data_IF_111217837027
#
_entry.id   IF_111217837027
#
_cell.length_a   1.000
_cell.length_b   1.000
_cell.length_c   1.000
_cell.angle_alpha   90.00
_cell.angle_beta   90.00
_cell.angle_gamma   90.00
#
_symmetry.space_group_name_H-M   'P 1'
#
loop_
_entity.id
_entity.type
_entity.pdbx_description
1 polymer ?
#
# COMPACT_ATOMS: atom_id res chain seq x y z
N UNK A 1 23.23 -18.10 -19.56
CA UNK A 1 22.72 -16.37 -19.91
C UNK A 1 21.27 -15.87 -19.44
N UNK A 2 21.00 -15.46 -18.71
CA UNK A 2 19.81 -14.72 -18.05
C UNK A 2 19.23 -14.00 -18.65
N UNK A 3 17.79 -14.17 -19.26
CA UNK A 3 17.20 -13.26 -19.56
C UNK A 3 16.87 -12.21 -18.73
N UNK A 4 16.94 -10.66 -19.27
CA UNK A 4 16.94 -9.70 -18.64
C UNK A 4 15.40 -9.62 -17.88
N UNK A 5 14.97 -8.96 -16.33
CA UNK A 5 14.04 -9.00 -15.47
C UNK A 5 12.96 -8.13 -16.32
N UNK A 6 12.60 -7.08 -17.30
CA UNK A 6 11.53 -6.46 -18.37
C UNK A 6 11.43 -7.35 -19.13
N UNK A 7 12.31 -7.95 -19.61
CA UNK A 7 11.60 -9.23 -20.66
C UNK A 7 10.75 -10.25 -19.87
N UNK A 8 10.97 -10.68 -18.88
CA UNK A 8 10.47 -11.42 -17.72
C UNK A 8 8.99 -10.98 -17.65
N UNK A 9 8.90 -9.71 -16.90
CA UNK A 9 8.05 -9.23 -17.22
C UNK A 9 7.17 -8.95 -18.18
N UNK A 10 8.00 -8.46 -19.72
CA UNK A 10 6.60 -8.46 -20.77
C UNK A 10 6.18 -9.68 -21.11
N UNK A 11 6.88 -10.58 -20.67
CA UNK A 11 6.27 -12.47 -20.89
C UNK A 11 5.11 -12.48 -20.45
N UNK A 12 4.85 -11.94 -18.88
CA UNK A 12 3.57 -12.08 -17.56
C UNK A 12 2.69 -11.19 -18.10
N UNK A 13 2.62 -9.79 -19.42
CA UNK A 13 2.21 -8.98 -19.60
C UNK A 13 1.42 -9.69 -20.95
N UNK A 14 2.44 -10.27 -21.97
CA UNK A 14 1.67 -11.42 -22.41
C UNK A 14 0.67 -12.72 -22.09
N UNK A 15 1.33 -13.05 -20.92
CA UNK A 15 0.31 -14.13 -20.37
C UNK A 15 -0.65 -13.55 -20.07
N UNK A 16 -0.86 -12.68 -19.13
CA UNK A 16 -1.90 -11.84 -18.73
C UNK A 16 -3.33 -11.38 -19.43
N UNK A 17 -2.62 -11.05 -20.95
CA UNK A 17 -3.88 -10.77 -22.09
C UNK A 17 -4.47 -12.04 -22.60
N UNK A 18 -3.19 -12.87 -22.68
CA UNK A 18 -4.01 -13.83 -23.65
C UNK A 18 -4.38 -15.02 -22.82
N UNK A 19 -3.85 -15.44 -21.67
CA UNK A 19 -4.45 -16.44 -20.66
C UNK A 19 -5.11 -16.36 -19.69
N UNK A 20 -4.81 -15.38 -18.81
CA UNK A 20 -5.64 -15.10 -17.75
C UNK A 20 -6.83 -13.83 -17.82
N UNK A 21 -6.77 -13.00 -18.39
CA UNK A 21 -8.09 -12.26 -19.08
C UNK A 21 -8.79 -12.75 -20.10
N UNK A 22 -9.08 -13.73 -20.37
CA UNK A 22 -10.04 -14.08 -21.33
C UNK A 22 -11.36 -15.14 -20.71
N UNK A 23 -11.59 -15.77 -19.66
CA UNK A 23 -12.32 -16.57 -19.12
C UNK A 23 -12.64 -16.40 -17.82
N UNK A 24 -13.60 -17.30 -16.91
CA UNK A 24 -13.84 -17.46 -15.96
C UNK A 24 -12.82 -18.62 -14.79
N UNK A 25 -11.61 -18.04 -15.64
CA UNK A 25 -10.46 -19.39 -15.11
C UNK A 25 -9.82 -18.67 -13.58
N UNK A 26 -9.20 -19.96 -12.77
CA UNK A 26 -8.64 -20.05 -11.82
C UNK A 26 -7.59 -18.37 -11.62
N UNK A 27 -7.02 -18.35 -12.69
CA UNK A 27 -6.22 -16.64 -13.18
C UNK A 27 -6.39 -15.57 -12.90
N UNK A 28 -7.90 -15.35 -12.73
CA UNK A 28 -8.72 -13.92 -12.71
C UNK A 28 -8.37 -13.80 -11.11
N UNK A 29 -8.05 -14.43 -10.19
CA UNK A 29 -8.17 -13.96 -9.42
C UNK A 29 -5.88 -13.90 -8.74
N UNK A 30 -5.57 -13.71 -9.78
CA UNK A 30 -4.15 -13.37 -9.31
C UNK A 30 -3.93 -11.91 -9.26
N UNK A 31 -3.60 -11.92 -7.81
CA UNK A 31 -3.16 -10.42 -7.17
C UNK A 31 -1.83 -10.04 -7.30
N UNK A 32 -1.01 -10.80 -7.23
CA UNK A 32 0.65 -10.88 -7.27
C UNK A 32 1.47 -11.65 -7.70
N UNK A 33 2.04 -10.66 -8.73
CA UNK A 33 3.60 -11.75 -9.31
C UNK A 33 5.11 -11.50 -8.87
N UNK A 34 5.23 -12.47 -8.90
CA UNK A 34 6.94 -12.89 -9.18
C UNK A 34 8.04 -13.10 -10.18
N UNK A 35 8.75 -12.03 -11.04
CA UNK A 35 9.53 -12.58 -11.57
C UNK A 35 10.86 -12.63 -11.76
N UNK A 36 12.11 -13.46 -11.71
CA UNK A 36 13.27 -13.36 -11.51
C UNK A 36 14.46 -13.96 -12.38
N UNK A 37 15.10 -13.91 -12.51
CA UNK A 37 16.52 -14.15 -13.73
C UNK A 37 17.75 -15.06 -12.86
N UNK A 38 17.46 -15.20 -11.57
CA UNK A 38 18.49 -15.87 -10.87
C UNK A 38 19.43 -14.89 -9.37
N UNK A 39 19.73 -13.76 -10.43
CA UNK A 39 20.61 -12.79 -9.49
C UNK A 39 19.83 -11.50 -9.33
N UNK A 40 18.59 -11.32 -9.79
CA UNK A 40 17.65 -10.42 -9.52
C UNK A 40 16.29 -10.92 -9.33
N UNK A 41 15.25 -10.86 -8.01
CA UNK A 41 13.85 -11.03 -8.19
C UNK A 41 12.89 -9.92 -7.45
N UNK A 42 12.16 -9.29 -8.66
CA UNK A 42 11.03 -8.54 -8.34
C UNK A 42 9.68 -9.51 -8.28
N UNK A 43 9.02 -8.34 -7.30
CA UNK A 43 7.22 -8.63 -7.22
C UNK A 43 6.36 -7.61 -7.83
N UNK A 44 5.31 -7.72 -8.18
CA UNK A 44 4.41 -6.71 -7.87
C UNK A 44 3.33 -7.33 -8.33
N UNK A 45 2.13 -5.99 -8.38
CA UNK A 45 0.63 -6.37 -8.54
C UNK A 45 -0.09 -6.97 -9.62
N UNK A 46 -0.98 -7.82 -9.42
CA UNK A 46 -1.76 -7.47 -10.86
C UNK A 46 -2.27 -6.15 -11.71
N UNK A 47 -2.33 -5.98 -12.89
CA UNK A 47 -2.65 -4.71 -13.53
C UNK A 47 -1.72 -3.74 -13.66
N UNK A 48 -0.33 -4.04 -13.22
CA UNK A 48 0.74 -3.35 -13.28
C UNK A 48 0.97 -3.54 -14.96
N UNK A 49 1.37 -2.38 -15.78
CA UNK A 49 1.91 -1.76 -16.83
C UNK A 49 2.97 -1.26 -17.05
N UNK A 50 3.55 -1.04 -16.31
CA UNK A 50 4.95 -0.82 -16.55
C UNK A 50 6.34 -1.09 -15.42
N UNK A 51 7.22 -1.78 -15.68
CA UNK A 51 8.13 -2.34 -15.36
C UNK A 51 8.85 -1.56 -14.31
N UNK A 52 9.18 -0.17 -14.30
CA UNK A 52 9.06 0.60 -12.75
C UNK A 52 8.48 0.39 -12.13
N UNK A 53 7.27 -0.18 -12.31
CA UNK A 53 6.13 -0.47 -10.55
C UNK A 53 6.82 -1.93 -10.48
N UNK A 54 7.59 -3.03 -10.54
CA UNK A 54 7.89 -3.50 -9.68
C UNK A 54 9.29 -3.60 -8.93
N UNK A 55 9.14 -4.56 -7.55
CA UNK A 55 10.26 -3.87 -6.65
C UNK A 55 10.91 -5.35 -6.49
N UNK A 56 12.26 -4.93 -6.22
CA UNK A 56 12.96 -6.09 -5.29
C UNK A 56 12.23 -6.00 -3.91
N UNK A 57 12.47 -7.02 -3.53
CA UNK A 57 12.13 -7.10 -1.86
C UNK A 57 13.55 -6.97 -1.18
N UNK A 58 13.26 -5.70 0.14
CA UNK A 58 14.32 -5.65 1.14
C UNK A 58 14.38 -5.85 2.71
N UNK A 59 14.98 -5.96 3.18
CA UNK A 59 15.15 -6.22 5.07
C UNK A 59 14.61 -4.75 5.56
N UNK A 60 14.76 -4.88 6.48
CA UNK A 60 14.36 -3.59 7.86
C UNK A 60 15.23 -3.18 7.83
N UNK A 61 16.92 -3.00 7.49
CA UNK A 61 17.70 -2.13 6.94
C UNK A 61 17.67 -1.43 5.44
N UNK A 62 16.91 -1.71 5.25
CA UNK A 62 16.35 -1.00 3.15
C UNK A 62 17.57 -1.91 2.36
N UNK A 63 18.16 -3.23 2.78
CA UNK A 63 18.84 -4.07 2.16
C UNK A 63 18.55 -4.95 0.72
N UNK A 64 18.33 -4.70 -0.09
CA UNK A 64 17.96 -5.45 -1.20
C UNK A 64 18.34 -7.04 -0.93
N UNK A 65 16.96 -7.84 -1.88
CA UNK A 65 17.17 -9.52 -1.42
C UNK A 65 16.97 -9.49 -2.90
N UNK A 66 18.38 -10.03 -3.14
CA UNK A 66 18.12 -10.44 -4.93
C UNK A 66 18.15 -11.20 -5.60
N UNK A 67 18.50 -12.38 -5.27
CA UNK A 67 18.86 -13.75 -5.40
C UNK A 67 17.29 -14.49 -5.09
N UNK A 68 17.12 -15.55 -5.80
CA UNK A 68 15.66 -16.22 -6.31
C UNK A 68 15.57 -16.83 -4.76
N UNK A 69 16.41 -17.36 -4.12
CA UNK A 69 17.09 -18.59 -2.95
C UNK A 69 16.50 -17.81 -1.85
N UNK A 70 16.92 -17.16 -1.19
CA UNK A 70 17.23 -15.68 -0.36
C UNK A 70 15.69 -14.93 -0.44
N UNK A 71 15.27 -14.79 -1.67
CA UNK A 71 14.07 -14.24 -2.00
C UNK A 71 13.05 -15.08 -1.46
N UNK A 72 12.88 -16.67 -2.08
CA UNK A 72 12.08 -17.28 -1.69
C UNK A 72 11.81 -17.59 0.02
N UNK A 73 12.92 -17.43 0.48
CA UNK A 73 12.74 -17.62 1.77
C UNK A 73 12.14 -16.31 2.47
N UNK A 74 12.68 -15.50 2.74
CA UNK A 74 11.94 -14.18 3.17
C UNK A 74 10.55 -13.69 2.83
N UNK A 75 10.53 -14.06 1.71
CA UNK A 75 8.88 -13.17 0.95
C UNK A 75 7.60 -14.97 0.77
N UNK A 76 8.87 -15.72 0.18
CA UNK A 76 7.47 -16.41 -0.51
C UNK A 76 6.84 -17.33 0.85
N UNK A 77 7.43 -17.42 2.17
CA UNK A 77 7.11 -17.91 3.21
C UNK A 77 4.92 -17.70 3.71
N UNK A 78 4.81 -18.79 4.19
CA UNK A 78 3.02 -18.65 3.99
C UNK A 78 2.67 -17.50 4.78
N UNK A 79 3.47 -17.36 5.83
CA UNK A 79 2.71 -16.11 7.05
C UNK A 79 2.69 -14.79 5.33
N UNK A 80 3.87 -14.58 5.48
CA UNK A 80 4.71 -13.20 4.61
C UNK A 80 4.07 -13.01 3.38
N UNK A 81 3.15 -14.29 2.87
CA UNK A 81 2.54 -13.97 1.48
C UNK A 81 0.83 -13.49 1.57
N UNK A 82 0.53 -14.24 3.52
CA UNK A 82 -0.42 -14.07 3.77
C UNK A 82 -0.78 -12.94 3.59
N UNK A 83 -0.28 -12.08 4.40
CA UNK A 83 0.28 -10.68 5.57
C UNK A 83 0.36 -9.71 3.46
N UNK A 84 1.23 -10.03 2.52
CA UNK A 84 0.98 -9.11 1.51
C UNK A 84 -0.30 -9.29 1.09
N UNK A 85 -0.89 -10.00 1.01
CA UNK A 85 -2.14 -10.02 0.32
C UNK A 85 -3.18 -9.70 0.80
N UNK A 86 -3.60 -9.83 2.07
CA UNK A 86 -4.10 -9.09 3.32
C UNK A 86 -4.43 -7.56 3.52
N UNK A 87 -3.28 -7.60 3.85
CA UNK A 87 -2.79 -6.42 4.17
C UNK A 87 -2.18 -5.16 3.78
N UNK A 88 -1.43 -5.64 2.71
CA UNK A 88 -0.55 -4.66 2.34
C UNK A 88 -0.47 -4.54 0.63
N UNK A 89 -1.75 -4.91 0.08
CA UNK A 89 -2.19 -4.32 -0.97
C UNK A 89 -3.69 -3.14 -0.87
N UNK A 90 -3.43 -2.41 -2.13
CA UNK A 90 -4.45 -1.64 -2.20
C UNK A 90 -4.97 -1.29 -3.51
N UNK A 91 -5.97 -0.92 -3.65
CA UNK A 91 -7.03 -1.22 -4.72
C UNK A 91 -6.99 0.18 -4.83
N UNK A 92 -6.94 0.91 -6.27
CA UNK A 92 -6.90 2.14 -6.66
C UNK A 92 -8.21 1.91 -7.33
N UNK A 93 -9.07 2.55 -6.36
CA UNK A 93 -10.28 2.18 -6.96
C UNK A 93 -11.38 3.47 -8.25
N UNK A 94 -10.12 4.37 -8.16
CA UNK A 94 -10.67 5.54 -9.17
C UNK A 94 -10.15 4.91 -10.79
N UNK A 95 -8.93 3.97 -10.59
CA UNK A 95 -8.35 3.62 -11.88
C UNK A 95 -8.55 2.00 -12.08
N UNK A 96 -9.25 1.34 -10.72
CA UNK A 96 -9.54 -0.27 -10.98
C UNK A 96 -8.36 -0.92 -10.82
N UNK A 97 -7.32 -0.24 -10.27
CA UNK A 97 -6.27 -0.99 -10.34
C UNK A 97 -5.69 -1.54 -8.80
N UNK A 98 -4.97 -2.89 -8.67
CA UNK A 98 -4.44 -3.50 -8.12
C UNK A 98 -2.83 -2.79 -7.74
N UNK A 99 -3.01 -2.16 -6.44
CA UNK A 99 -1.08 -1.61 -6.32
C UNK A 99 -0.47 -2.76 -4.39
N UNK A 100 0.26 -3.04 -4.52
CA UNK A 100 1.64 -3.71 -3.56
C UNK A 100 2.36 -2.61 -2.95
N UNK A 101 2.66 -2.66 -1.94
CA UNK A 101 3.22 -1.57 -1.26
C UNK A 101 4.84 -2.14 -1.18
N UNK A 102 5.62 -1.25 -1.35
CA UNK A 102 7.04 -1.00 -1.63
C UNK A 102 7.36 -1.52 0.05
N UNK A 103 8.69 -2.42 -0.16
CA UNK A 103 9.65 -2.85 1.10
C UNK A 103 9.42 -1.83 2.48
N UNK A 104 10.47 -0.73 2.18
CA UNK A 104 10.14 0.25 3.17
C UNK A 104 8.81 1.26 3.92
N UNK A 105 7.84 0.51 2.73
CA UNK A 105 6.28 1.67 3.14
C UNK A 105 5.91 0.48 3.89
N UNK A 106 5.84 -1.09 3.80
CA UNK A 106 5.70 -2.08 4.42
C UNK A 106 6.19 -1.46 6.12
N UNK A 107 7.69 -1.65 6.38
CA UNK A 107 8.25 -1.81 7.22
C UNK A 107 7.84 -0.41 8.17
N UNK A 108 7.07 1.08 7.33
CA UNK A 108 6.60 2.19 7.93
C UNK A 108 5.51 1.83 8.53
N UNK A 109 4.30 0.90 7.78
CA UNK A 109 3.10 0.79 8.26
C UNK A 109 2.96 0.11 9.76
N UNK A 110 4.01 -1.24 9.61
CA UNK A 110 4.32 -1.92 10.90
C UNK A 110 4.47 -0.93 12.17
N UNK A 111 5.78 0.00 12.06
CA UNK A 111 5.99 0.32 13.16
C UNK A 111 5.39 1.49 13.68
N UNK A 112 4.11 2.33 12.81
CA UNK A 112 3.13 2.83 12.90
C UNK A 112 2.56 2.06 13.76
N UNK A 113 1.76 0.90 13.43
CA UNK A 113 0.96 -0.11 13.95
C UNK A 113 1.40 -0.13 15.50
N UNK A 114 2.74 -0.88 15.58
CA UNK A 114 3.26 -1.17 16.43
C UNK A 114 3.29 0.00 17.49
N UNK A 115 3.81 0.80 17.28
CA UNK A 115 3.86 2.29 18.35
C UNK A 115 2.54 2.39 18.71
N UNK A 116 1.39 2.45 18.11
CA UNK A 116 -0.18 2.48 18.11
C UNK A 116 -0.09 1.31 19.32
N UNK A 117 -0.01 0.34 19.32
CA UNK A 117 -0.15 -0.87 20.28
C UNK A 117 0.22 -0.74 21.79
N UNK A 118 1.68 -0.29 21.19
CA UNK A 118 3.08 -0.57 22.44
C UNK A 118 2.94 0.16 23.71
N UNK A 119 3.08 1.61 22.70
CA UNK A 119 4.15 2.42 23.25
C UNK A 119 3.26 3.97 23.84
N UNK A 120 1.73 4.02 22.83
CA UNK A 120 1.10 4.96 22.87
C UNK A 120 1.41 6.64 23.46
N UNK A 121 2.59 6.64 22.34
CA UNK A 121 3.32 7.88 22.23
C UNK A 121 3.77 8.09 20.56
N UNK A 122 3.91 9.30 20.62
CA UNK A 122 4.22 10.02 18.97
C UNK A 122 5.61 9.72 18.78
N UNK A 123 5.52 9.73 17.54
CA UNK A 123 7.05 9.33 16.65
C UNK A 123 6.64 9.84 15.15
N UNK A 124 7.73 9.49 14.93
CA UNK A 124 8.11 10.11 13.34
C UNK A 124 8.45 8.81 12.44
N UNK A 125 8.16 9.67 11.04
CA UNK A 125 9.01 8.74 9.56
C UNK A 125 9.15 9.30 8.74
N UNK A 126 10.65 9.19 8.23
CA UNK A 126 11.67 10.07 7.28
C UNK A 126 11.11 9.82 6.30
N UNK A 127 10.04 10.42 4.89
CA UNK A 127 10.06 10.01 3.79
C UNK A 127 10.59 10.78 3.07
N UNK A 128 11.43 10.44 2.00
CA UNK A 128 11.77 11.82 1.02
C UNK A 128 10.35 12.24 -0.02
N UNK A 129 10.69 13.35 -1.06
CA UNK A 129 9.57 13.46 -1.90
C UNK A 129 9.32 12.40 -2.66
N UNK A 130 8.18 12.31 -3.06
CA UNK A 130 7.66 10.73 -4.16
C UNK A 130 7.53 9.59 -3.78
N UNK A 131 8.31 9.01 -2.06
CA UNK A 131 8.59 8.17 -2.19
C UNK A 131 6.82 7.12 -1.99
N UNK A 132 5.86 8.31 -1.68
CA UNK A 132 4.46 7.68 -1.60
C UNK A 132 3.87 7.60 -0.16
N UNK A 133 4.51 8.90 0.68
CA UNK A 133 3.95 9.21 1.50
C UNK A 133 2.46 9.13 1.97
N UNK A 134 1.46 9.03 1.04
CA UNK A 134 0.15 8.73 0.98
C UNK A 134 -0.78 7.31 1.38
N UNK A 135 0.14 7.37 0.07
CA UNK A 135 -0.03 5.53 0.34
C UNK A 135 0.39 4.88 1.48
N UNK A 136 1.50 4.96 1.96
CA UNK A 136 2.09 4.84 3.59
C UNK A 136 0.95 5.13 4.56
N UNK A 137 0.12 6.12 4.42
CA UNK A 137 -0.24 6.86 5.90
C UNK A 137 -1.79 6.35 5.39
N UNK A 138 -2.47 6.32 4.18
CA UNK A 138 -3.38 5.89 3.89
C UNK A 138 -3.93 4.21 4.35
N UNK A 139 -2.61 3.39 4.08
CA UNK A 139 -2.62 2.08 4.33
C UNK A 139 -2.30 1.56 5.74
N UNK A 140 -1.78 2.73 6.79
CA UNK A 140 -1.42 2.79 8.29
C UNK A 140 -2.52 3.11 8.77
N UNK A 141 -3.62 4.03 8.38
CA UNK A 141 -5.00 4.36 8.71
C UNK A 141 -5.72 3.25 8.34
N UNK A 142 -6.01 2.87 7.33
CA UNK A 142 -6.76 1.33 7.26
C UNK A 142 -6.51 0.46 8.28
N UNK A 143 -5.22 0.24 8.79
CA UNK A 143 -5.09 -0.98 9.31
C UNK A 143 -5.16 -0.29 10.80
N UNK A 144 -4.88 0.59 11.46
CA UNK A 144 -4.99 1.33 12.46
C UNK A 144 -6.65 1.12 13.28
N UNK A 145 -7.28 1.40 12.23
CA UNK A 145 -8.48 1.62 12.34
C UNK A 145 -9.80 0.33 12.22
N UNK A 146 -9.15 -0.71 12.08
CA UNK A 146 -9.07 -2.36 12.71
C UNK A 146 -8.78 -2.93 14.02
N UNK A 147 -7.89 -2.12 14.45
CA UNK A 147 -7.78 -2.60 16.30
C UNK A 147 -8.87 -1.88 16.67
N UNK A 148 -9.67 -2.62 17.93
CA UNK A 148 -10.46 -2.96 18.88
C UNK A 148 -10.36 -1.31 19.48
N UNK A 149 -9.16 -0.96 20.36
CA UNK A 149 -9.20 0.00 20.68
C UNK A 149 -8.97 1.16 20.45
N UNK A 150 -9.25 1.88 18.71
CA UNK A 150 -9.03 2.52 17.95
C UNK A 150 -10.22 3.24 17.97
N UNK A 151 -10.73 4.48 18.35
CA UNK A 151 -12.10 4.87 17.90
C UNK A 151 -12.01 5.57 16.74
N UNK A 152 -11.10 6.37 16.56
CA UNK A 152 -10.61 7.07 15.35
C UNK A 152 -9.57 7.10 14.84
N UNK A 153 -9.32 7.23 14.05
CA UNK A 153 -8.29 8.05 12.81
C UNK A 153 -8.06 9.32 12.64
N UNK A 154 -7.56 10.43 12.76
CA UNK A 154 -7.25 11.76 12.47
C UNK A 154 -6.06 11.69 11.64
N UNK A 155 -6.10 12.48 10.47
CA UNK A 155 -5.42 13.05 9.64
C UNK A 155 -5.27 14.23 9.42
N UNK A 156 -3.69 14.93 10.25
CA UNK A 156 -4.04 16.27 9.95
C UNK A 156 -2.77 16.98 8.49
N UNK A 157 -3.16 17.76 8.06
CA UNK A 157 -2.02 18.15 6.86
C UNK A 157 -2.15 19.46 7.12
N UNK A 158 -1.16 20.04 6.95
CA UNK A 158 -0.18 21.23 7.21
C UNK A 158 -1.13 22.58 6.25
N UNK A 159 -1.18 22.24 5.29
CA UNK A 159 -1.51 23.20 4.24
C UNK A 159 -2.66 23.10 3.55
N UNK A 160 -3.62 23.87 3.43
CA UNK A 160 -4.97 23.27 2.35
C UNK A 160 -5.33 22.92 1.10
N UNK A 161 -4.01 23.44 0.41
CA UNK A 161 -3.81 23.08 -0.75
C UNK A 161 -3.09 21.56 -1.17
N UNK A 162 -2.62 21.01 -0.01
CA UNK A 162 -2.40 19.49 0.24
C UNK A 162 -3.78 18.96 1.01
N UNK A 163 -4.36 19.15 1.39
CA UNK A 163 -5.87 18.90 2.22
C UNK A 163 -6.10 18.23 0.63
N UNK A 164 -6.51 19.34 0.08
CA UNK A 164 -7.32 18.80 -1.52
C UNK A 164 -6.78 17.88 -2.04
N UNK A 165 -5.76 17.63 -2.44
CA UNK A 165 -4.72 16.60 -2.85
C UNK A 165 -4.49 15.03 -2.50
N UNK A 166 -4.55 15.47 -0.86
CA UNK A 166 -4.64 14.02 -0.06
C UNK A 166 -5.77 13.77 -0.32
N UNK A 167 -7.11 14.45 -0.19
CA UNK A 167 -8.70 14.03 0.09
C UNK A 167 -8.32 13.72 -1.37
N UNK A 168 -8.19 14.13 -2.55
CA UNK A 168 -8.18 13.39 -3.91
C UNK A 168 -7.20 12.01 -3.99
N UNK A 169 -6.17 11.82 -3.54
CA UNK A 169 -5.50 10.94 -3.30
C UNK A 169 -6.16 9.79 -2.41
N UNK A 170 -6.52 9.88 -1.72
CA UNK A 170 -7.40 8.75 -0.21
C UNK A 170 -8.70 8.26 -0.84
N UNK A 171 -9.54 9.21 -1.72
CA UNK A 171 -10.85 8.88 -2.02
C UNK A 171 -10.35 8.00 -3.59
N UNK A 172 -9.21 8.51 -4.09
CA UNK A 172 -9.05 7.67 -5.56
C UNK A 172 -8.66 5.71 -4.48
N UNK A 173 -7.92 5.49 -3.60
CA UNK A 173 -7.38 4.49 -2.99
C UNK A 173 -9.08 3.94 -2.68
N UNK A 174 -9.62 4.51 -2.04
CA UNK A 174 -11.08 4.72 -1.34
C UNK A 174 -12.23 5.36 -1.87
N UNK A 175 -13.49 5.39 -2.92
CA UNK A 175 -13.93 6.34 -2.72
C UNK A 175 -14.86 6.50 -1.43
N UNK A 176 -15.19 7.87 -1.00
CA UNK A 176 -16.22 8.32 0.13
C UNK A 176 -15.55 7.43 1.61
N UNK A 177 -13.44 7.52 1.22
CA UNK A 177 -13.15 6.73 2.49
C UNK A 177 -12.75 8.29 3.87
N UNK A 178 -12.76 9.55 2.82
CA UNK A 178 -12.38 10.63 3.78
C UNK A 178 -13.89 11.66 3.79
N UNK A 179 -14.20 12.13 4.74
CA UNK A 179 -15.04 13.52 5.06
C UNK A 179 -13.77 14.58 4.82
N UNK A 180 -14.17 15.50 3.97
CA UNK A 180 -13.82 17.10 3.94
C UNK A 180 -13.88 17.94 5.64
N UNK A 181 -13.32 17.79 6.40
CA UNK A 181 -13.93 19.20 7.30
C UNK A 181 -13.90 20.38 6.80
N UNK A 182 -14.66 20.85 6.47
CA UNK A 182 -15.44 22.49 5.79
C UNK A 182 -14.87 23.42 6.97
N UNK A 183 -15.19 23.20 7.91
CA UNK A 183 -15.14 24.40 8.93
C UNK A 183 -14.95 23.26 10.91
N UNK A 184 -15.11 23.82 11.94
CA UNK A 184 -14.97 23.66 13.03
C UNK A 184 -15.89 22.47 13.45
N UNK A 185 -17.29 23.46 13.31
CA UNK A 185 -18.52 22.70 13.43
C UNK A 185 -18.49 21.07 12.84
N UNK A 186 -18.06 21.09 11.66
CA UNK A 186 -18.27 19.84 10.97
C UNK A 186 -17.51 18.85 11.64
N UNK A 187 -15.90 19.22 12.01
CA UNK A 187 -15.04 18.32 12.58
C UNK A 187 -15.62 17.99 14.12
N UNK A 188 -15.78 18.95 14.72
CA UNK A 188 -17.25 18.56 15.79
C UNK A 188 -17.87 17.15 15.89
N UNK A 189 -18.53 17.68 14.73
CA UNK A 189 -19.55 16.63 14.57
C UNK A 189 -19.07 15.14 14.24
N UNK A 190 -18.32 15.12 13.06
CA UNK A 190 -17.70 14.25 12.72
C UNK A 190 -16.70 13.23 13.77
N UNK A 191 -16.58 14.29 14.82
CA UNK A 191 -15.68 13.34 15.76
C UNK A 191 -16.50 13.00 17.07
N UNK A 192 -17.56 13.68 17.17
CA UNK A 192 -19.12 13.28 17.82
C UNK A 192 -19.50 11.61 17.21
N UNK A 193 -19.82 11.59 16.01
CA UNK A 193 -20.44 10.35 15.44
C UNK A 193 -19.82 9.21 15.29
N UNK A 194 -20.21 7.90 15.40
CA UNK A 194 -19.74 6.82 15.70
C UNK A 194 -19.11 6.16 14.17
N UNK A 195 -20.04 6.77 13.16
CA UNK A 195 -19.72 5.98 11.84
C UNK A 195 -18.31 6.65 10.52
N UNK A 196 -17.79 7.27 11.79
CA UNK A 196 -16.53 8.13 10.65
C UNK A 196 -15.29 7.53 11.32
N UNK A 197 -14.68 6.97 11.04
CA UNK A 197 -13.35 6.62 11.93
C UNK A 197 -12.26 7.15 11.20
N UNK A 198 -12.42 7.36 9.86
CA UNK A 198 -10.69 7.97 9.30
C UNK A 198 -11.70 9.74 8.96
N UNK A 199 -11.08 10.83 9.52
CA UNK A 199 -11.36 11.82 9.03
C UNK A 199 -10.03 12.74 8.64
N UNK A 200 -9.88 13.63 7.83
CA UNK A 200 -9.08 13.99 7.19
C UNK A 200 -9.51 15.49 7.24
N UNK A 201 -8.27 16.64 7.98
CA UNK A 201 -8.09 18.06 8.30
C UNK A 201 -7.16 18.83 8.34
N UNK A 202 -7.14 20.23 8.36
CA UNK A 202 -5.89 21.08 8.08
C UNK A 202 -5.82 21.52 9.21
N UNK A 203 -4.89 22.16 9.79
CA UNK A 203 -4.27 22.91 10.60
C UNK A 203 -4.33 24.15 10.64
N UNK A 204 -6.26 24.66 9.93
CA UNK A 204 -6.09 26.25 9.88
C UNK A 204 -7.28 26.32 10.88
#
# INVERSE_FOLDING_TARGET
AGVELPEAFNQTQRYAKAAYGSGTGLFNYIQLFVISNRDHTHYYATGTNNFEFTFPWANFDNKHVHKIDAFADTFLNHSHITQMLTEYMVILEAEKRLMVLRPYQIYAVQQIIQRVQTAQTHGYIWHTTGSGKTLTSFKASQLIMRLPEVEKVLFVVDRSDLDTQTVREFNAFKKDSVDTTKNTNTLVNQLGQKHDKLIVTTLQ
#
